data_IF_702166252803
#
_entry.id   IF_702166252803
#
_cell.length_a   1.000
_cell.length_b   1.000
_cell.length_c   1.000
_cell.angle_alpha   90.00
_cell.angle_beta   90.00
_cell.angle_gamma   90.00
#
_symmetry.space_group_name_H-M   'P 1'
#
loop_
_entity.id
_entity.type
_entity.pdbx_description
1 polymer ?
#
# COMPACT_ATOMS: atom_id res chain seq x y z
N UNK A 1 -6.92 -38.73 -7.95
CA UNK A 1 -5.59 -38.11 -7.63
C UNK A 1 -6.77 -37.02 -6.90
N UNK A 2 -5.79 -36.49 -5.66
CA UNK A 2 -6.46 -34.92 -5.15
C UNK A 2 -5.44 -34.14 -5.95
N UNK A 3 -6.54 -33.42 -6.31
CA UNK A 3 -5.90 -32.05 -7.23
C UNK A 3 -5.03 -30.87 -5.83
N UNK A 4 -4.15 -30.52 -5.82
CA UNK A 4 -3.57 -29.91 -4.92
C UNK A 4 -4.45 -28.64 -5.07
N UNK A 5 -4.64 -28.14 -4.11
CA UNK A 5 -5.49 -27.15 -4.03
C UNK A 5 -4.16 -25.83 -4.17
N UNK A 6 -4.40 -24.89 -5.76
CA UNK A 6 -3.59 -23.77 -5.97
C UNK A 6 -3.72 -22.60 -4.60
N UNK A 7 -2.77 -22.50 -3.85
CA UNK A 7 -2.85 -20.89 -3.55
C UNK A 7 -2.30 -20.09 -3.52
N UNK A 8 -2.17 -19.09 -3.74
CA UNK A 8 -1.05 -18.27 -4.14
C UNK A 8 -1.18 -17.02 -2.69
N UNK A 9 -0.48 -16.35 -2.94
CA UNK A 9 0.27 -15.41 -1.72
C UNK A 9 0.05 -13.93 -2.20
N UNK A 10 -0.06 -12.71 -1.63
CA UNK A 10 -0.29 -11.26 -1.97
C UNK A 10 0.32 -10.58 -0.55
N UNK A 11 1.31 -10.26 -0.94
CA UNK A 11 2.26 -9.95 0.17
C UNK A 11 1.87 -7.94 0.00
N UNK A 12 1.31 -7.51 0.61
CA UNK A 12 1.13 -6.03 0.36
C UNK A 12 2.26 -5.03 1.44
N UNK A 13 2.25 -4.02 0.94
CA UNK A 13 3.78 -3.24 1.83
C UNK A 13 3.51 -1.76 1.81
N UNK A 14 2.99 -0.80 2.33
CA UNK A 14 3.25 0.15 2.23
C UNK A 14 4.94 0.58 2.22
N UNK A 15 5.22 1.85 1.09
CA UNK A 15 5.73 2.52 0.74
C UNK A 15 6.33 2.67 2.37
N UNK A 16 7.91 2.84 2.71
CA UNK A 16 8.75 3.10 3.63
C UNK A 16 8.84 4.66 3.90
N UNK A 17 9.70 5.36 4.78
CA UNK A 17 9.37 6.69 4.93
C UNK A 17 10.38 7.60 3.70
N UNK A 18 9.43 8.74 3.20
CA UNK A 18 9.93 9.35 2.60
C UNK A 18 10.14 10.72 2.61
N UNK A 19 11.32 11.49 2.00
CA UNK A 19 11.43 12.64 2.07
C UNK A 19 10.15 13.71 2.81
N UNK A 20 8.96 13.81 1.82
CA UNK A 20 7.44 14.11 2.55
C UNK A 20 6.99 13.88 3.78
N UNK A 21 7.37 12.33 4.14
CA UNK A 21 7.21 11.42 5.33
C UNK A 21 7.62 12.69 6.56
N UNK A 22 8.73 12.53 6.44
CA UNK A 22 10.05 13.45 7.63
C UNK A 22 9.61 15.01 7.43
N UNK A 23 8.80 15.25 6.50
CA UNK A 23 8.46 17.01 6.88
C UNK A 23 6.97 17.11 7.07
N UNK A 24 6.15 15.80 7.25
CA UNK A 24 4.87 16.43 7.30
C UNK A 24 3.98 16.85 6.38
N UNK A 25 4.65 16.55 5.61
CA UNK A 25 4.08 17.10 3.97
C UNK A 25 2.79 16.35 3.37
N UNK A 26 1.75 16.84 2.87
CA UNK A 26 0.54 16.15 1.99
C UNK A 26 1.63 15.62 0.45
N UNK A 27 1.82 14.78 0.37
CA UNK A 27 2.81 13.53 -0.94
C UNK A 27 1.71 14.24 -2.25
N UNK A 28 0.75 13.24 -1.71
CA UNK A 28 -0.47 13.03 -3.23
C UNK A 28 0.65 12.38 -4.70
N UNK A 29 0.67 12.65 -5.54
CA UNK A 29 1.24 11.90 -6.49
C UNK A 29 2.79 13.01 -6.53
N UNK A 30 3.28 13.59 -5.94
CA UNK A 30 4.69 14.49 -6.18
C UNK A 30 5.41 13.36 -6.21
N UNK A 31 6.88 13.10 -6.68
CA UNK A 31 7.47 12.14 -6.97
C UNK A 31 8.97 12.31 -6.10
N UNK A 32 8.51 11.90 -4.88
CA UNK A 32 9.40 12.55 -3.79
C UNK A 32 10.40 10.92 -3.81
N UNK A 33 11.61 11.06 -3.33
CA UNK A 33 12.22 9.81 -2.67
C UNK A 33 12.02 9.01 -1.30
N UNK A 34 12.74 7.65 -0.92
CA UNK A 34 12.62 7.41 0.23
C UNK A 34 13.79 8.50 0.75
N UNK A 35 13.44 8.37 2.28
CA UNK A 35 15.27 8.94 2.79
C UNK A 35 15.49 7.40 3.59
N UNK A 36 17.18 7.73 3.76
CA UNK A 36 18.56 6.68 3.88
C UNK A 36 17.47 5.93 4.89
N UNK A 37 16.79 6.18 5.80
CA UNK A 37 16.26 5.29 6.38
C UNK A 37 15.26 5.08 6.42
N UNK A 38 14.36 5.32 5.60
CA UNK A 38 13.34 4.55 4.84
C UNK A 38 13.32 3.61 4.06
N UNK A 39 14.99 3.66 3.19
CA UNK A 39 15.70 2.68 2.75
C UNK A 39 15.91 1.17 3.28
N UNK A 40 16.60 1.94 4.89
CA UNK A 40 16.80 1.05 5.51
C UNK A 40 15.72 0.03 6.10
N UNK A 41 14.37 0.60 6.32
CA UNK A 41 13.32 -0.01 6.61
C UNK A 41 12.77 -0.71 5.75
N UNK A 42 13.29 -0.22 3.94
CA UNK A 42 12.59 -1.45 3.08
C UNK A 42 13.34 -2.66 2.76
N UNK A 43 14.84 -2.38 3.61
CA UNK A 43 15.80 -3.98 3.51
C UNK A 43 15.31 -4.93 5.15
N UNK A 44 14.65 -4.19 5.91
CA UNK A 44 14.08 -5.01 7.10
C UNK A 44 13.07 -5.69 6.75
N UNK A 45 12.05 -4.93 5.84
CA UNK A 45 10.97 -5.64 5.40
C UNK A 45 11.26 -6.96 4.86
N UNK A 46 12.20 -6.56 3.48
CA UNK A 46 12.94 -7.97 2.76
C UNK A 46 13.04 -9.08 3.54
N UNK A 47 13.93 -8.98 4.50
CA UNK A 47 14.12 -10.06 5.79
C UNK A 47 13.21 -10.46 6.26
N UNK A 48 11.82 -10.39 6.14
CA UNK A 48 10.52 -10.94 6.80
C UNK A 48 9.93 -11.92 5.72
N UNK A 49 10.41 -11.35 4.55
CA UNK A 49 9.75 -12.13 3.09
C UNK A 49 10.79 -13.19 2.17
N UNK A 50 11.95 -14.20 3.38
CA UNK A 50 12.70 -14.80 3.16
C UNK A 50 12.36 -15.71 2.58
N UNK A 51 11.06 -16.57 3.78
CA UNK A 51 10.40 -17.63 3.24
C UNK A 51 8.93 -17.65 2.29
N UNK A 52 9.18 -16.69 1.23
CA UNK A 52 7.87 -16.18 0.23
C UNK A 52 8.47 -16.50 -1.04
N UNK A 53 8.53 -16.99 -2.08
CA UNK A 53 9.13 -17.06 -3.08
C UNK A 53 7.95 -16.00 -4.15
N UNK A 54 8.18 -15.56 -4.77
CA UNK A 54 7.19 -14.50 -5.30
C UNK A 54 7.85 -14.07 -7.27
N UNK A 55 6.17 -14.38 -7.29
CA UNK A 55 6.60 -14.21 -9.28
C UNK A 55 6.52 -13.05 -10.13
N UNK A 56 5.61 -11.55 -9.29
CA UNK A 56 6.03 -10.91 -9.83
C UNK A 56 5.99 -9.97 -8.69
N UNK A 57 6.45 -8.65 -8.74
CA UNK A 57 6.20 -7.38 -7.97
C UNK A 57 5.48 -6.45 -8.97
N UNK A 58 4.43 -5.63 -7.90
CA UNK A 58 3.93 -4.37 -8.96
C UNK A 58 4.31 -2.95 -7.96
N UNK A 59 4.01 -2.33 -8.10
CA UNK A 59 4.64 -1.15 -7.40
C UNK A 59 3.57 0.06 -8.37
N UNK A 60 3.43 1.69 -7.69
CA UNK A 60 3.09 2.77 -8.52
C UNK A 60 3.82 2.76 -9.05
N UNK A 61 3.93 3.66 -10.18
CA UNK A 61 4.53 5.12 -11.02
C UNK A 61 5.45 5.88 -9.92
N UNK A 62 5.10 5.82 -8.84
CA UNK A 62 5.89 7.37 -7.65
C UNK A 62 6.98 6.18 -6.93
N UNK A 63 8.38 6.97 -7.28
CA UNK A 63 9.81 6.23 -7.34
C UNK A 63 10.14 5.57 -5.99
N UNK A 64 9.22 7.09 -4.16
CA UNK A 64 8.89 5.86 -3.73
C UNK A 64 8.38 4.50 -3.39
N UNK A 65 8.19 4.09 -4.46
CA UNK A 65 7.07 2.83 -4.07
C UNK A 65 7.80 1.41 -4.80
N UNK A 66 9.10 2.19 -5.84
CA UNK A 66 9.76 1.50 -6.61
C UNK A 66 11.40 1.08 -5.71
N UNK A 67 11.67 2.52 -4.89
CA UNK A 67 12.83 2.12 -4.15
C UNK A 67 12.13 1.51 -2.87
N UNK A 68 11.15 1.24 -2.50
CA UNK A 68 10.64 0.68 -1.31
C UNK A 68 10.58 -1.04 -1.92
N UNK A 69 10.46 -1.32 -3.47
CA UNK A 69 10.13 -2.68 -3.71
C UNK A 69 11.42 -2.91 -3.71
N UNK A 70 12.46 -1.79 -4.14
CA UNK A 70 14.40 -2.12 -4.18
C UNK A 70 14.60 -2.35 -2.71
N UNK A 71 14.59 -2.09 -2.07
CA UNK A 71 15.22 -2.34 -0.45
C UNK A 71 14.39 -3.83 -0.33
N UNK A 72 12.82 -4.16 -0.69
CA UNK A 72 12.62 -5.40 -0.27
C UNK A 72 13.28 -6.56 -0.86
N UNK A 73 13.55 -6.50 -2.15
CA UNK A 73 14.02 -7.78 -2.63
C UNK A 73 15.43 -7.49 -2.17
N UNK A 74 16.12 -6.61 -1.81
CA UNK A 74 17.81 -6.94 -1.43
C UNK A 74 17.44 -7.01 -0.50
N UNK A 75 16.82 -6.89 0.64
CA UNK A 75 16.63 -7.42 1.81
C UNK A 75 16.81 -9.33 2.11
N UNK A 76 15.43 -9.48 1.12
CA UNK A 76 14.93 -10.75 0.79
C UNK A 76 16.23 -11.71 0.22
N UNK A 77 17.02 -10.96 -0.76
CA UNK A 77 18.48 -11.63 -0.78
C UNK A 77 18.63 -12.26 -2.63
N UNK A 78 17.19 -13.37 -2.39
CA UNK A 78 17.38 -14.32 -3.46
C UNK A 78 16.60 -13.89 -4.70
N UNK A 79 15.95 -12.96 -5.09
CA UNK A 79 15.36 -12.31 -6.09
C UNK A 79 15.17 -10.58 -6.44
N UNK A 80 16.73 -10.39 -6.43
CA UNK A 80 16.62 -8.73 -6.71
C UNK A 80 16.25 -8.38 -8.22
N UNK A 81 15.97 -9.29 -9.30
CA UNK A 81 15.67 -9.51 -11.08
C UNK A 81 14.22 -9.88 -11.03
N UNK A 82 13.29 -10.03 -9.64
CA UNK A 82 12.24 -9.95 -9.84
C UNK A 82 11.47 -9.17 -10.86
N UNK A 83 10.24 -9.86 -11.70
CA UNK A 83 9.60 -8.86 -13.06
C UNK A 83 9.00 -7.95 -12.48
N UNK A 84 8.46 -7.20 -12.65
CA UNK A 84 8.27 -5.69 -12.04
C UNK A 84 6.75 -4.84 -12.73
N UNK A 85 6.03 -4.97 -12.25
CA UNK A 85 5.09 -3.89 -13.45
C UNK A 85 4.44 -2.83 -12.55
N UNK A 86 4.55 -1.91 -13.28
CA UNK A 86 4.30 -0.31 -12.40
C UNK A 86 2.77 -0.41 -13.03
N UNK A 87 1.95 0.30 -11.99
CA UNK A 87 0.72 0.66 -12.01
C UNK A 87 0.32 2.00 -11.83
N UNK A 88 -0.36 2.79 -12.77
CA UNK A 88 -1.26 4.14 -12.51
C UNK A 88 -1.86 4.03 -11.44
N UNK A 89 -2.58 3.24 -11.14
CA UNK A 89 -4.18 2.40 -10.60
C UNK A 89 -3.43 2.50 -8.99
N UNK A 90 -2.68 2.18 -8.91
CA UNK A 90 -1.92 1.74 -7.43
C UNK A 90 -1.25 3.05 -7.17
N UNK A 91 -1.25 4.52 -7.49
CA UNK A 91 -0.62 5.33 -7.14
C UNK A 91 -1.94 5.91 -5.77
N UNK A 92 -0.57 7.13 -4.72
CA UNK A 92 -1.16 7.44 -3.81
C UNK A 92 -2.52 7.98 -4.44
N UNK A 93 -3.53 8.23 -3.14
CA UNK A 93 -4.45 9.47 -2.90
C UNK A 93 -4.21 11.15 -4.23
N UNK A 94 -4.73 11.64 -5.10
CA UNK A 94 -4.02 12.60 -4.99
C UNK A 94 -4.56 14.05 -3.89
N UNK A 95 -3.76 14.14 -3.78
CA UNK A 95 -4.29 15.62 -2.52
C UNK A 95 -4.81 17.05 -3.25
N UNK A 96 -5.11 17.16 -4.17
CA UNK A 96 -4.92 18.44 -5.21
C UNK A 96 -4.94 19.52 -4.04
N UNK A 97 -5.07 20.72 -4.19
CA UNK A 97 -4.89 21.92 -3.84
C UNK A 97 -3.97 21.66 -2.29
N UNK A 98 -4.22 20.60 -1.16
CA UNK A 98 -3.51 20.50 -0.51
C UNK A 98 -1.91 19.72 -0.36
N UNK A 99 -1.44 19.26 -1.93
CA UNK A 99 -0.04 18.65 -2.14
C UNK A 99 1.30 20.02 -2.07
N UNK A 100 1.79 19.56 -1.18
CA UNK A 100 3.10 20.49 -0.73
C UNK A 100 2.57 21.07 0.77
N UNK A 101 1.50 21.30 1.27
CA UNK A 101 1.53 21.40 2.56
C UNK A 101 1.57 21.05 3.96
N UNK A 102 1.80 21.64 4.73
CA UNK A 102 2.07 21.25 5.91
C UNK A 102 0.88 20.54 6.58
N UNK A 103 0.91 19.48 7.00
CA UNK A 103 -0.15 18.83 7.46
C UNK A 103 -0.95 19.52 8.70
N UNK A 104 -0.04 19.88 9.45
CA UNK A 104 -0.43 20.11 11.29
C UNK A 104 -0.63 21.86 10.67
N UNK A 105 -0.17 22.40 9.96
CA UNK A 105 -0.71 24.26 9.53
C UNK A 105 -1.73 23.91 8.65
N UNK A 106 -2.31 23.19 7.88
CA UNK A 106 -3.66 22.63 7.23
C UNK A 106 -4.40 22.15 8.23
N UNK A 107 -4.04 21.76 9.22
CA UNK A 107 -4.96 20.91 10.77
C UNK A 107 -5.28 22.62 11.07
N UNK A 108 -4.24 23.20 11.58
CA UNK A 108 -4.93 24.53 12.26
C UNK A 108 -5.54 25.16 11.72
N UNK A 109 -6.06 25.41 9.93
CA UNK A 109 -6.40 26.46 9.61
C UNK A 109 -7.87 25.70 9.24
N UNK A 110 -8.20 24.34 9.23
CA UNK A 110 -9.40 24.00 8.87
C UNK A 110 -10.22 23.10 9.86
N UNK A 111 -9.31 23.06 11.04
CA UNK A 111 -9.96 22.04 12.10
C UNK A 111 -10.04 20.81 12.61
N UNK A 112 -9.70 20.15 13.52
CA UNK A 112 -9.79 19.00 13.44
C UNK A 112 -10.83 17.96 12.76
N UNK A 113 -12.34 18.62 12.95
CA UNK A 113 -12.91 17.83 12.03
C UNK A 113 -12.99 17.26 10.65
N UNK A 114 -12.68 18.62 9.80
CA UNK A 114 -12.29 18.56 8.35
C UNK A 114 -10.73 17.54 8.01
N UNK A 115 -9.99 18.13 8.89
CA UNK A 115 -8.77 17.78 8.79
C UNK A 115 -8.73 16.11 8.99
N UNK A 116 -9.86 15.70 9.84
CA UNK A 116 -9.93 14.18 9.97
C UNK A 116 -10.85 13.33 9.07
N UNK A 117 -11.65 14.07 8.54
CA UNK A 117 -12.67 13.81 7.06
C UNK A 117 -11.72 14.02 6.03
N UNK A 118 -10.81 14.51 5.87
CA UNK A 118 -9.81 14.31 4.84
C UNK A 118 -8.97 13.58 4.88
N UNK A 119 -8.13 13.10 6.29
CA UNK A 119 -7.34 11.84 6.29
C UNK A 119 -7.68 10.99 6.61
N UNK A 120 -9.44 10.68 6.65
CA UNK A 120 -9.70 9.10 6.96
C UNK A 120 -11.43 9.12 6.16
N UNK A 121 -11.76 9.78 5.94
CA UNK A 121 -13.45 9.65 5.47
C UNK A 121 -13.06 8.66 4.36
N UNK A 122 -14.28 8.09 4.06
CA UNK A 122 -14.98 7.81 2.75
C UNK A 122 -14.49 8.20 1.17
N UNK A 123 -15.96 9.31 1.51
CA UNK A 123 -15.96 10.35 0.28
C UNK A 123 -15.82 11.95 0.89
N UNK A 124 -15.45 12.16 1.74
CA UNK A 124 -15.24 13.82 2.20
C UNK A 124 -14.34 13.83 0.94
N UNK A 125 -14.49 15.15 0.65
CA UNK A 125 -14.19 16.08 -0.32
C UNK A 125 -12.63 16.47 0.13
N UNK A 126 -12.05 16.61 -1.00
CA UNK A 126 -10.05 16.85 -0.83
C UNK A 126 -10.38 17.83 -2.58
N UNK A 127 -10.18 19.36 -2.16
CA UNK A 127 -10.07 20.27 -3.15
C UNK A 127 -9.03 19.77 -4.45
N UNK A 128 -9.93 19.84 -5.50
CA UNK A 128 -8.93 19.51 -6.46
C UNK A 128 -8.31 18.07 -6.39
N UNK A 129 -8.37 17.57 -5.64
CA UNK A 129 -8.33 15.31 -5.65
C UNK A 129 -9.06 14.72 -5.48
N UNK A 130 -8.47 13.79 -5.05
CA UNK A 130 -9.47 12.24 -5.24
C UNK A 130 -10.09 12.40 -3.56
N UNK A 131 -11.12 11.98 -3.41
CA UNK A 131 -11.63 11.20 -1.71
C UNK A 131 -10.86 9.35 -2.05
N UNK A 132 -11.63 8.78 -0.75
CA UNK A 132 -10.91 7.46 -0.85
C UNK A 132 -11.69 6.74 -1.74
N UNK A 133 -13.55 7.02 -1.80
CA UNK A 133 -13.76 6.17 -2.54
C UNK A 133 -13.32 6.29 -4.36
N UNK A 134 -12.91 7.65 -4.87
CA UNK A 134 -11.96 7.49 -5.83
C UNK A 134 -10.83 6.82 -5.94
N UNK A 135 -10.62 6.71 -5.54
CA UNK A 135 -9.13 5.62 -5.09
C UNK A 135 -9.64 4.14 -5.25
N UNK A 136 -10.36 3.64 -4.42
CA UNK A 136 -11.08 2.51 -4.50
C UNK A 136 -11.54 2.26 -6.20
N UNK A 137 -12.33 3.23 -6.52
CA UNK A 137 -12.70 3.00 -8.13
C UNK A 137 -11.95 2.91 -8.87
N UNK A 138 -10.52 3.33 -8.89
CA UNK A 138 -9.27 2.92 -9.79
C UNK A 138 -8.58 1.59 -9.48
N UNK A 139 -8.13 1.26 -7.79
CA UNK A 139 -7.44 0.11 -7.09
C UNK A 139 -7.93 -1.11 -7.33
N UNK A 140 -9.31 -0.88 -6.98
CA UNK A 140 -9.36 -2.30 -6.66
C UNK A 140 -10.13 -2.79 -8.07
N UNK A 141 -10.85 -2.43 -9.04
CA UNK A 141 -10.76 -3.34 -10.59
C UNK A 141 -9.59 -3.55 -11.20
N UNK A 142 -8.80 -2.48 -10.94
CA UNK A 142 -6.98 -3.64 -11.33
C UNK A 142 -6.72 -4.39 -10.35
N UNK A 143 -6.87 -4.70 -8.78
CA UNK A 143 -6.55 -5.80 -8.35
C UNK A 143 -7.40 -6.87 -8.67
N UNK A 144 -8.54 -6.57 -9.18
CA UNK A 144 -9.36 -7.73 -9.25
C UNK A 144 -9.01 -8.64 -10.33
N UNK A 145 -9.01 -7.51 -11.99
CA UNK A 145 -8.16 -7.97 -13.58
C UNK A 145 -6.89 -8.83 -13.39
N UNK A 146 -6.34 -8.10 -13.00
CA UNK A 146 -4.76 -7.92 -12.83
C UNK A 146 -3.86 -9.05 -12.01
N UNK A 147 -4.55 -8.99 -11.18
CA UNK A 147 -4.01 -9.80 -9.24
C UNK A 147 -4.68 -10.72 -9.04
N UNK A 148 -5.85 -10.89 -8.39
CA UNK A 148 -6.76 -11.72 -8.19
C UNK A 148 -6.49 -13.31 -9.21
N UNK A 149 -6.98 -12.88 -10.54
CA UNK A 149 -6.16 -14.37 -10.86
C UNK A 149 -5.16 -14.91 -11.19
N UNK A 150 -4.10 -13.64 -10.84
CA UNK A 150 -2.28 -14.51 -10.61
C UNK A 150 -2.51 -15.40 -9.68
N UNK A 151 -3.58 -15.10 -8.29
CA UNK A 151 -3.36 -15.52 -6.74
C UNK A 151 -3.79 -16.76 -7.07
N UNK A 152 -5.14 -17.06 -7.58
CA UNK A 152 -5.81 -17.56 -7.98
C UNK A 152 -5.42 -19.15 -8.92
N UNK A 153 -4.31 -18.55 -9.84
CA UNK A 153 -3.14 -19.64 -10.39
C UNK A 153 -2.46 -20.49 -9.34
N UNK A 154 -2.39 -19.31 -8.00
CA UNK A 154 -1.28 -20.24 -6.87
C UNK A 154 0.04 -19.23 -7.30
N UNK A 155 0.03 -18.12 -7.93
CA UNK A 155 1.11 -16.77 -8.18
C UNK A 155 1.30 -15.96 -6.34
N UNK A 156 2.44 -16.05 -5.97
CA UNK A 156 2.60 -15.72 -4.87
C UNK A 156 3.04 -13.88 -5.92
N UNK A 157 2.34 -12.65 -5.24
CA UNK A 157 2.10 -11.11 -5.52
C UNK A 157 2.63 -10.81 -4.53
N UNK A 158 4.18 -10.04 -4.52
CA UNK A 158 4.47 -8.42 -3.65
C UNK A 158 3.59 -7.00 -4.62
N UNK A 159 2.89 -6.38 -3.51
CA UNK A 159 2.55 -5.14 -4.34
C UNK A 159 3.20 -3.98 -2.97
N UNK A 160 3.56 -3.06 -3.53
CA UNK A 160 4.20 -2.11 -3.16
C UNK A 160 3.34 -0.58 -3.28
N UNK A 161 2.88 -0.31 -2.21
CA UNK A 161 2.35 0.98 -2.74
C UNK A 161 1.84 1.84 -1.52
N UNK A 162 0.54 3.01 -1.45
CA UNK A 162 0.53 4.30 -1.00
C UNK A 162 -0.67 3.56 0.87
N UNK A 163 -0.32 4.68 1.57
CA UNK A 163 -1.50 4.50 2.64
C UNK A 163 -2.69 4.28 2.00
N UNK A 164 -3.34 5.57 1.45
CA UNK A 164 -4.75 5.55 1.48
C UNK A 164 -5.18 4.50 0.20
N UNK A 165 -3.88 4.07 -0.42
CA UNK A 165 -4.10 2.83 -1.36
C UNK A 165 -4.49 1.65 -1.39
N UNK A 166 -3.64 1.15 -0.55
CA UNK A 166 -4.03 0.34 0.58
C UNK A 166 -5.39 -0.09 1.81
N UNK A 167 -5.83 1.00 1.84
CA UNK A 167 -6.86 1.49 2.77
C UNK A 167 -7.72 1.17 1.72
N UNK A 168 -7.77 1.46 0.70
CA UNK A 168 -9.32 1.13 -0.14
C UNK A 168 -8.82 -0.84 -0.45
N UNK A 169 -7.84 -0.78 -0.82
CA UNK A 169 -7.48 -2.80 -1.36
C UNK A 169 -8.02 -2.98 0.09
N UNK A 170 -7.54 -2.87 1.03
CA UNK A 170 -8.23 -3.33 2.99
C UNK A 170 -9.68 -3.37 2.53
N UNK A 171 -10.16 -2.52 2.07
CA UNK A 171 -11.96 -2.09 2.25
C UNK A 171 -12.40 -3.06 1.47
N UNK A 172 -11.80 -3.71 0.12
CA UNK A 172 -12.35 -5.00 -0.66
C UNK A 172 -12.23 -5.67 0.04
N UNK A 173 -10.59 -6.39 -0.02
CA UNK A 173 -10.05 -7.45 0.63
C UNK A 173 -10.55 -8.03 2.43
N UNK A 174 -11.24 -7.18 3.23
CA UNK A 174 -10.97 -7.17 4.36
C UNK A 174 -12.77 -7.10 4.56
N UNK A 175 -13.31 -6.74 3.31
CA UNK A 175 -14.94 -6.56 3.66
C UNK A 175 -15.53 -5.61 4.35
N UNK A 176 -14.92 -4.49 4.75
CA UNK A 176 -14.64 -3.44 5.43
C UNK A 176 -16.31 -2.44 5.04
N UNK A 177 -17.28 -2.19 5.69
CA UNK A 177 -17.98 -1.05 5.32
C UNK A 177 -17.57 0.48 5.25
N UNK A 178 -18.28 1.22 4.73
CA UNK A 178 -18.04 2.59 4.51
C UNK A 178 -17.88 3.17 6.01
N UNK A 179 -18.26 3.28 6.53
CA UNK A 179 -18.42 3.85 7.95
C UNK A 179 -17.02 3.32 8.67
N UNK A 180 -16.76 2.16 8.74
CA UNK A 180 -15.60 1.17 9.43
C UNK A 180 -14.19 1.86 8.72
N UNK A 181 -14.38 2.38 7.28
CA UNK A 181 -13.13 2.28 7.20
C UNK A 181 -12.11 3.55 7.06
N UNK A 182 -12.92 4.14 7.93
CA UNK A 182 -12.16 5.85 9.11
C UNK A 182 -11.40 5.35 9.96
N UNK A 183 -11.39 3.88 10.41
CA UNK A 183 -10.86 3.85 11.41
C UNK A 183 -9.41 2.57 11.09
N UNK A 184 -9.41 2.40 10.00
CA UNK A 184 -8.47 1.57 9.24
C UNK A 184 -7.15 2.40 8.83
N UNK A 185 -5.60 1.65 9.13
CA UNK A 185 -4.58 2.22 8.99
C UNK A 185 -3.83 1.13 8.33
N UNK A 186 -2.91 1.25 7.65
CA UNK A 186 -1.65 0.85 7.22
C UNK A 186 -0.83 1.30 7.68
N UNK A 187 -0.17 1.03 8.66
CA UNK A 187 0.91 1.45 9.39
C UNK A 187 2.18 1.35 8.60
N UNK A 188 3.40 2.19 8.83
CA UNK A 188 4.85 1.77 8.33
C UNK A 188 5.42 0.67 9.17
N UNK A 189 6.50 -0.20 8.16
CA UNK A 189 7.15 -1.12 8.74
C UNK A 189 5.67 -2.51 8.61
N UNK A 190 5.09 -2.39 8.44
CA UNK A 190 4.06 -3.67 8.28
C UNK A 190 3.79 -3.82 7.33
N UNK A 191 3.97 -5.51 6.94
CA UNK A 191 3.34 -6.67 5.54
C UNK A 191 1.76 -7.30 5.88
N UNK A 192 0.57 -6.58 5.35
CA UNK A 192 -0.64 -7.59 5.24
C UNK A 192 0.13 -8.62 4.28
N UNK A 193 -0.02 -10.20 4.49
CA UNK A 193 0.20 -11.41 4.02
C UNK A 193 -1.53 -11.83 3.84
N UNK A 194 -1.80 -11.64 2.79
CA UNK A 194 -3.19 -12.79 2.38
C UNK A 194 -2.97 -13.82 1.36
N UNK A 195 -3.52 -14.68 1.66
CA UNK A 195 -3.81 -16.11 1.03
C UNK A 195 -5.14 -16.54 0.31
N UNK A 196 -5.18 -16.62 -1.02
CA UNK A 196 -5.82 -16.43 -1.85
C UNK A 196 -6.04 -18.79 -2.40
N UNK A 197 -7.24 -19.02 -2.24
CA UNK A 197 -7.48 -20.01 -3.07
C UNK A 197 -7.85 -19.79 -4.39
N UNK A 198 -7.85 -21.23 -5.80
CA UNK A 198 -8.82 -21.02 -6.49
C UNK A 198 -10.08 -20.72 -6.71
N UNK A 199 -10.58 -21.01 -5.88
CA UNK A 199 -12.25 -21.12 -5.55
C UNK A 199 -13.08 -19.63 -5.40
N UNK A 200 -12.20 -18.75 -4.95
CA UNK A 200 -12.43 -17.29 -4.05
C UNK A 200 -12.04 -15.79 -4.44
N UNK A 201 -12.66 -14.49 -5.13
CA UNK A 201 -12.32 -13.31 -4.71
C UNK A 201 -11.29 -12.79 -4.06
N UNK A 202 -11.94 -13.51 -2.90
CA UNK A 202 -11.49 -13.01 -1.38
C UNK A 202 -10.75 -13.79 -0.43
N UNK A 203 -9.61 -13.24 -0.17
CA UNK A 203 -8.70 -14.09 0.73
C UNK A 203 -9.08 -15.24 1.59
N UNK A 204 -8.79 -16.45 1.71
CA UNK A 204 -9.12 -17.38 2.71
C UNK A 204 -8.25 -17.47 4.05
N UNK A 205 -7.09 -16.67 3.99
CA UNK A 205 -6.71 -16.14 4.91
C UNK A 205 -5.69 -14.74 5.10
N UNK A 206 -5.40 -14.42 6.05
CA UNK A 206 -4.84 -13.22 6.56
C UNK A 206 -4.16 -12.83 7.49
N UNK A 207 -2.94 -12.42 7.68
CA UNK A 207 -1.66 -12.64 8.69
C UNK A 207 -1.37 -11.36 8.31
N UNK A 208 -0.29 -10.51 9.68
CA UNK A 208 0.37 -9.73 9.39
C UNK A 208 1.76 -9.48 9.94
N UNK A 209 3.00 -9.42 9.20
CA UNK A 209 4.27 -9.54 9.66
C UNK A 209 4.62 -7.81 9.73
N UNK A 210 5.52 -7.77 10.96
CA UNK A 210 5.63 -5.91 11.38
C UNK A 210 7.29 -5.70 11.91
N UNK A 211 8.28 -5.22 11.30
CA UNK A 211 9.16 -4.67 11.92
C UNK A 211 9.20 -3.72 13.06
N UNK A 212 10.31 -3.56 13.79
CA UNK A 212 10.47 -2.67 14.97
C UNK A 212 10.64 -1.30 14.47
N UNK A 213 9.95 -0.87 14.44
CA UNK A 213 10.79 0.95 13.27
C UNK A 213 9.80 2.36 14.43
N UNK A 214 10.42 3.33 14.18
CA UNK A 214 9.67 4.38 15.14
C UNK A 214 9.23 5.46 13.61
N UNK A 215 7.97 5.14 13.46
CA UNK A 215 7.06 5.69 12.21
C UNK A 215 7.26 7.52 12.51
N UNK A 216 7.67 7.95 11.13
CA UNK A 216 7.82 9.12 10.91
C UNK A 216 6.59 10.35 12.13
N UNK A 217 7.00 11.37 12.44
CA UNK A 217 5.95 12.24 12.96
C UNK A 217 4.99 12.88 11.72
N UNK A 218 3.99 11.64 11.45
CA UNK A 218 2.87 12.15 10.23
C UNK A 218 1.30 12.39 10.93
#
# INVERSE_FOLDING_TARGET
MMTTQKSGILVISRHAESEWNLLGKWTGWTDVNLTEKGYHEAVMLGEQLRDIAFNEAYTSELKRTRQTCDGILEGKGDQIDLPRIIAKELNERDYGDLTGKNKWEVKNEIGEEAFNGIRRGWDYPVPGGETLKDVYARAVPYLQTEIIPRLQRGENILLVSHGNTIRALMKYLDQISDAGIGTVEMPFGALLVYRFDDKHDLPVEKTVRQIDITPPKA
#
